data_IF_822330332969
#
_entry.id   IF_822330332969
#
_cell.length_a   1.000
_cell.length_b   1.000
_cell.length_c   1.000
_cell.angle_alpha   90.00
_cell.angle_beta   90.00
_cell.angle_gamma   90.00
#
_symmetry.space_group_name_H-M   'P 1'
#
loop_
_entity.id
_entity.type
_entity.pdbx_description
1 polymer ?
#
# COMPACT_ATOMS: atom_id res chain seq x y z
N UNK A 1 -1.50 3.03 31.00
CA UNK A 1 -1.36 3.59 29.75
C UNK A 1 -0.75 2.78 28.86
N UNK A 2 -1.16 1.49 28.18
CA UNK A 2 -0.58 1.02 26.71
C UNK A 2 0.76 1.65 25.90
N UNK A 3 1.52 0.86 25.91
CA UNK A 3 2.41 2.01 24.77
C UNK A 3 2.42 1.91 23.72
N UNK A 4 2.13 2.82 22.82
CA UNK A 4 2.33 3.05 21.63
C UNK A 4 2.51 1.76 20.48
N UNK A 5 3.66 1.12 21.18
CA UNK A 5 4.01 0.33 20.28
C UNK A 5 3.43 -1.12 20.26
N UNK A 6 2.95 -1.68 21.75
CA UNK A 6 1.94 -2.22 21.89
C UNK A 6 0.65 -2.41 21.20
N UNK A 7 0.33 -1.05 20.92
CA UNK A 7 -0.91 -0.66 20.13
C UNK A 7 -0.88 -1.17 18.52
N UNK A 8 0.22 -0.60 18.29
CA UNK A 8 1.17 -0.79 16.68
C UNK A 8 1.38 -2.30 16.91
N UNK A 9 1.60 -3.38 17.74
CA UNK A 9 1.39 -4.87 17.57
C UNK A 9 0.50 -5.18 16.53
N UNK A 10 -0.70 -4.70 17.95
CA UNK A 10 -2.08 -5.21 16.92
C UNK A 10 -2.71 -4.88 16.19
N UNK A 11 -2.56 -3.68 15.79
CA UNK A 11 -3.11 -2.74 14.81
C UNK A 11 -2.02 -3.67 13.08
N UNK A 12 -0.71 -3.97 13.40
CA UNK A 12 0.31 -4.18 12.41
C UNK A 12 -0.10 -5.61 12.11
N UNK A 13 -0.68 -6.61 13.15
CA UNK A 13 -1.50 -7.91 12.89
C UNK A 13 -2.63 -7.56 12.12
N UNK A 14 -3.96 -6.76 12.66
CA UNK A 14 -4.71 -6.47 12.21
C UNK A 14 -5.04 -6.15 10.72
N UNK A 15 -3.70 -5.13 10.21
CA UNK A 15 -3.41 -4.91 8.66
C UNK A 15 -2.96 -5.98 8.03
N UNK A 16 -1.52 -6.68 8.15
CA UNK A 16 -1.12 -7.95 7.37
C UNK A 16 -2.69 -9.04 7.50
N UNK A 17 -3.70 -8.88 8.04
CA UNK A 17 -4.72 -10.19 7.87
C UNK A 17 -5.36 -9.65 6.54
N UNK A 18 -5.46 -8.48 6.52
CA UNK A 18 -6.05 -7.60 5.28
C UNK A 18 -5.65 -7.59 4.64
N UNK A 19 -3.94 -7.02 4.57
CA UNK A 19 -3.09 -7.29 3.19
C UNK A 19 -3.23 -8.43 2.33
N UNK A 20 -3.34 -9.31 3.39
CA UNK A 20 -3.18 -10.59 3.16
C UNK A 20 -3.91 -11.21 1.93
N UNK A 21 -5.00 -10.92 1.75
CA UNK A 21 -6.24 -10.54 0.91
C UNK A 21 -5.80 -10.32 -0.48
N UNK A 22 -4.71 -9.13 -0.71
CA UNK A 22 -4.43 -8.71 -1.91
C UNK A 22 -3.31 -9.70 -2.73
N UNK A 23 -2.75 -10.73 -1.53
CA UNK A 23 -1.72 -11.57 -2.26
C UNK A 23 -2.36 -12.60 -3.39
N UNK A 24 -1.34 -12.93 -3.74
CA UNK A 24 -2.17 -13.76 -5.35
C UNK A 24 -2.82 -13.24 -6.29
N UNK A 25 -3.17 -12.03 -6.44
CA UNK A 25 -3.96 -11.57 -7.14
C UNK A 25 -3.37 -10.13 -7.89
N UNK A 26 -3.65 -10.27 -9.47
CA UNK A 26 -3.60 -9.01 -10.31
C UNK A 26 -4.55 -7.88 -10.26
N UNK A 27 -4.17 -7.01 -10.39
CA UNK A 27 -5.51 -6.18 -10.35
C UNK A 27 -5.20 -5.32 -11.27
N UNK A 28 -5.70 -5.57 -12.03
CA UNK A 28 -5.56 -4.94 -14.12
C UNK A 28 -7.03 -3.58 -14.14
N UNK A 29 -5.67 -2.54 -13.98
CA UNK A 29 -6.44 -1.22 -14.57
C UNK A 29 -6.69 -1.13 -15.87
N UNK A 30 -7.54 -0.82 -16.50
CA UNK A 30 -7.99 -0.13 -18.25
C UNK A 30 -8.33 0.94 -17.74
N UNK A 31 -7.94 1.89 -18.88
CA UNK A 31 -8.69 3.21 -19.12
C UNK A 31 -8.36 3.39 -21.23
N UNK A 32 -9.16 4.25 -21.25
CA UNK A 32 -9.04 4.58 -22.45
C UNK A 32 -8.30 6.36 -22.37
N UNK A 33 -8.10 6.42 -21.28
CA UNK A 33 -8.17 8.20 -21.04
C UNK A 33 -6.34 7.57 -20.34
N UNK A 34 -6.06 6.55 -19.85
CA UNK A 34 -4.72 6.43 -19.91
C UNK A 34 -3.92 7.15 -21.24
N UNK A 35 -2.83 7.69 -20.90
CA UNK A 35 -1.12 7.96 -22.30
C UNK A 35 -0.28 7.43 -22.33
N UNK A 36 0.31 6.84 -21.26
CA UNK A 36 1.38 5.57 -21.18
C UNK A 36 0.88 4.77 -21.31
N UNK A 37 -0.33 3.79 -21.20
CA UNK A 37 -0.38 2.47 -21.34
C UNK A 37 -1.76 2.09 -21.47
N UNK A 38 -2.49 1.25 -22.32
CA UNK A 38 -3.66 1.26 -21.98
C UNK A 38 -4.12 0.37 -20.98
N UNK A 39 -3.11 -0.25 -20.26
CA UNK A 39 -3.79 -1.15 -18.85
C UNK A 39 -2.19 -0.93 -18.04
N UNK A 40 -2.66 -1.14 -16.78
CA UNK A 40 -1.33 -1.39 -16.32
C UNK A 40 -2.04 -2.70 -14.74
N UNK A 41 -1.00 -3.65 -14.51
CA UNK A 41 -1.31 -4.16 -13.80
C UNK A 41 -0.21 -4.06 -11.99
N UNK A 42 -1.42 -4.42 -11.32
CA UNK A 42 -0.61 -3.76 -10.20
C UNK A 42 -0.62 -5.13 -9.04
N UNK A 43 0.06 -5.54 -8.35
CA UNK A 43 0.66 -6.96 -7.85
C UNK A 43 1.31 -6.57 -6.82
N UNK A 44 0.83 -6.79 -5.62
CA UNK A 44 1.08 -6.87 -4.16
C UNK A 44 2.30 -7.88 -3.97
N UNK A 45 3.06 -7.60 -3.17
CA UNK A 45 4.01 -8.97 -2.66
C UNK A 45 4.38 -8.61 -1.27
N UNK A 46 4.22 -10.06 -0.35
CA UNK A 46 4.63 -9.83 0.92
C UNK A 46 5.66 -8.78 1.59
N UNK A 47 6.89 -8.47 0.56
CA UNK A 47 7.61 -7.41 0.86
C UNK A 47 7.55 -6.35 0.78
N UNK A 48 6.62 -5.74 0.08
CA UNK A 48 5.94 -4.55 0.21
C UNK A 48 5.00 -3.88 1.27
N UNK A 49 4.70 -4.96 1.68
CA UNK A 49 3.84 -4.47 3.16
C UNK A 49 4.62 -3.58 4.45
N UNK A 50 5.93 -3.98 4.58
CA UNK A 50 6.88 -2.99 5.44
C UNK A 50 7.02 -1.55 5.15
N UNK A 51 7.09 -1.25 3.77
CA UNK A 51 6.94 -0.26 3.18
C UNK A 51 5.56 0.80 3.41
N UNK A 52 4.81 0.09 3.62
CA UNK A 52 3.44 0.62 3.32
C UNK A 52 3.24 1.21 4.68
N UNK A 53 3.67 0.18 5.56
CA UNK A 53 3.40 0.38 7.46
C UNK A 53 3.98 2.14 7.85
N UNK A 54 5.09 2.14 6.89
CA UNK A 54 5.76 3.50 7.98
C UNK A 54 6.62 2.93 8.33
N UNK A 55 7.44 1.85 9.47
CA UNK A 55 7.58 1.22 10.57
C UNK A 55 9.28 1.12 10.01
N UNK A 56 10.05 1.15 10.87
CA UNK A 56 11.55 1.22 10.54
C UNK A 56 11.89 -0.02 11.19
N UNK A 57 12.51 -1.10 10.62
CA UNK A 57 12.79 -2.18 11.49
C UNK A 57 14.03 -2.93 10.60
N UNK A 58 14.80 -3.77 11.07
CA UNK A 58 16.14 -4.81 11.26
C UNK A 58 15.81 -5.96 10.11
N UNK A 59 14.53 -5.98 10.68
CA UNK A 59 14.20 -7.21 10.27
C UNK A 59 13.75 -7.29 8.41
N UNK A 60 14.02 -8.59 7.69
CA UNK A 60 13.93 -8.52 6.72
C UNK A 60 12.32 -8.32 6.14
N UNK A 61 11.61 -7.57 5.08
CA UNK A 61 10.35 -6.98 4.81
C UNK A 61 9.69 -7.83 4.94
N UNK A 62 9.72 -9.32 3.99
CA UNK A 62 9.04 -10.46 4.45
C UNK A 62 8.73 -11.04 5.67
N UNK A 63 9.87 -11.69 6.56
CA UNK A 63 9.63 -11.62 7.56
C UNK A 63 8.73 -10.72 8.87
N UNK A 64 9.09 -9.64 8.50
CA UNK A 64 8.36 -8.73 9.03
C UNK A 64 6.76 -8.90 8.74
N UNK A 65 6.40 -9.30 7.87
CA UNK A 65 5.04 -9.30 7.37
C UNK A 65 4.55 -10.87 7.64
N UNK A 66 5.39 -12.13 7.57
CA UNK A 66 4.91 -13.57 8.07
C UNK A 66 4.70 -13.21 10.04
N UNK A 67 5.63 -12.06 10.41
CA UNK A 67 5.33 -12.41 12.23
C UNK A 67 4.32 -11.17 12.29
N UNK A 68 4.12 -10.06 11.33
CA UNK A 68 2.79 -9.31 12.17
C UNK A 68 1.69 -10.23 11.37
N UNK A 69 1.87 -10.97 10.43
CA UNK A 69 0.48 -12.12 9.87
C UNK A 69 0.11 -13.08 11.40
N UNK A 70 1.19 -13.28 11.89
CA UNK A 70 1.41 -14.58 12.77
C UNK A 70 0.99 -13.92 14.03
N UNK A 71 1.31 -12.67 14.27
CA UNK A 71 0.81 -12.09 15.57
C UNK A 71 1.97 -12.54 16.67
N UNK A 72 3.27 -12.41 15.93
CA UNK A 72 4.38 -12.58 16.42
C UNK A 72 5.38 -11.59 16.48
N UNK A 73 5.51 -10.24 16.11
CA UNK A 73 5.79 -9.19 16.59
C UNK A 73 5.80 -8.33 18.18
N UNK A 74 7.07 -8.18 18.29
CA UNK A 74 7.05 -7.64 19.55
C UNK A 74 7.57 -6.42 19.64
N UNK A 75 7.53 -5.68 20.61
CA UNK A 75 8.23 -4.06 20.82
C UNK A 75 9.63 -4.13 20.49
N UNK A 76 10.53 -4.65 20.46
CA UNK A 76 11.97 -4.82 20.03
C UNK A 76 12.10 -5.03 18.53
N UNK A 77 11.21 -5.78 17.78
CA UNK A 77 11.21 -5.58 16.41
C UNK A 77 11.01 -4.94 15.40
N UNK A 78 10.70 -3.89 15.72
CA UNK A 78 10.45 -2.82 15.06
C UNK A 78 10.82 -1.15 15.84
N UNK A 79 10.91 -0.14 14.95
CA UNK A 79 11.01 1.09 15.68
C UNK A 79 10.23 2.20 15.39
N UNK A 80 9.38 2.46 16.32
CA UNK A 80 7.94 3.45 16.25
C UNK A 80 9.27 4.82 17.01
N UNK A 81 9.84 5.61 16.19
CA UNK A 81 10.32 6.28 17.07
C UNK A 81 9.49 7.70 17.48
N UNK A 82 10.01 7.94 18.34
CA UNK A 82 9.57 8.87 19.34
C UNK A 82 9.51 10.44 19.09
N UNK A 83 10.84 10.45 17.26
CA UNK A 83 10.53 11.88 16.59
C UNK A 83 9.45 11.92 16.25
N UNK A 84 8.68 13.19 16.57
CA UNK A 84 7.36 13.36 15.58
C UNK A 84 7.01 13.56 14.43
N UNK A 85 8.26 13.14 13.88
CA UNK A 85 7.97 12.75 12.10
C UNK A 85 8.04 11.51 12.15
N UNK A 86 8.41 10.76 12.72
CA UNK A 86 8.32 9.20 12.09
C UNK A 86 6.87 8.52 13.17
N UNK A 87 7.02 9.46 14.41
CA UNK A 87 5.37 8.78 14.72
C UNK A 87 3.98 9.46 14.23
N UNK A 88 4.40 10.52 13.65
CA UNK A 88 2.98 11.25 12.68
C UNK A 88 3.30 9.94 11.33
N UNK A 89 4.45 9.62 10.67
CA UNK A 89 3.97 8.90 9.41
C UNK A 89 3.00 7.41 10.12
N UNK A 90 4.08 6.60 11.19
CA UNK A 90 2.95 5.13 11.62
C UNK A 90 2.04 5.71 12.02
N UNK A 91 1.18 6.21 12.85
CA UNK A 91 0.16 7.00 13.07
C UNK A 91 -0.90 7.14 12.37
N UNK A 92 -0.61 7.57 10.72
CA UNK A 92 -1.47 8.12 9.81
C UNK A 92 -1.52 6.92 9.05
N UNK A 93 -0.77 5.79 8.66
CA UNK A 93 -0.65 5.25 7.37
C UNK A 93 -0.96 3.86 7.84
N UNK A 94 -0.83 3.19 9.30
CA UNK A 94 -1.45 1.93 9.89
C UNK A 94 -3.42 1.81 9.42
N UNK A 95 -3.44 3.05 10.05
CA UNK A 95 -5.46 3.06 9.91
C UNK A 95 -5.56 2.61 8.59
N UNK A 96 -5.08 3.47 7.65
CA UNK A 96 -5.34 2.97 6.21
C UNK A 96 -5.48 1.63 5.54
N UNK A 97 -4.36 0.77 6.16
CA UNK A 97 -4.09 -0.30 6.11
C UNK A 97 -5.60 -1.38 6.72
N UNK A 98 -6.16 -1.02 7.12
CA UNK A 98 -7.05 -1.67 8.00
C UNK A 98 -8.60 -1.74 7.19
N UNK A 99 -8.09 -0.82 5.87
CA UNK A 99 -9.27 -0.89 4.66
C UNK A 99 -8.68 -1.62 3.36
N UNK A 100 -7.18 -1.99 3.20
CA UNK A 100 -6.81 -2.03 1.77
C UNK A 100 -7.34 -2.93 1.32
N UNK A 101 -7.94 -3.95 1.63
CA UNK A 101 -8.72 -5.32 0.98
C UNK A 101 -10.03 -4.97 0.49
N UNK A 102 -9.85 -3.82 0.29
CA UNK A 102 -11.37 -2.63 -0.03
C UNK A 102 -10.91 -2.05 -1.15
N UNK A 103 -9.49 -1.79 -1.31
CA UNK A 103 -9.31 -0.19 -1.91
C UNK A 103 -10.19 -0.99 -3.48
N UNK A 104 -9.39 -1.02 -4.01
CA UNK A 104 -9.97 -1.58 -5.39
C UNK A 104 -11.74 -1.80 -5.34
N UNK A 105 -12.59 -1.76 -4.91
CA UNK A 105 -13.94 -2.09 -4.59
C UNK A 105 -14.78 -0.92 -4.36
N UNK A 106 -13.56 0.32 -4.16
CA UNK A 106 -14.44 1.78 -3.88
C UNK A 106 -14.00 2.32 -5.46
N UNK A 107 -14.44 3.88 -5.57
CA UNK A 107 -14.36 4.96 -6.67
C UNK A 107 -13.21 5.32 -6.56
N UNK A 108 -11.80 5.16 -7.51
CA UNK A 108 -10.89 5.83 -7.44
C UNK A 108 -10.29 6.81 -7.99
N UNK A 109 -9.96 7.76 -7.77
CA UNK A 109 -9.35 8.50 -8.90
C UNK A 109 -7.76 8.04 -9.30
N UNK A 110 -7.38 8.07 -10.36
CA UNK A 110 -6.04 7.55 -10.94
C UNK A 110 -5.55 8.41 -11.46
N UNK A 111 -3.87 9.07 -11.38
CA UNK A 111 -3.22 9.82 -12.26
C UNK A 111 -1.96 9.12 -12.46
N UNK A 112 -1.46 8.77 -13.93
CA UNK A 112 -0.36 8.58 -14.49
C UNK A 112 0.41 9.01 -14.23
N UNK A 113 1.99 8.79 -13.94
CA UNK A 113 3.31 9.93 -13.95
C UNK A 113 2.91 10.71 -12.33
N UNK A 114 2.22 9.63 -11.46
CA UNK A 114 2.42 10.85 -10.30
C UNK A 114 3.89 11.60 -9.63
N UNK A 115 3.55 12.35 -9.16
CA UNK A 115 5.14 13.11 -8.65
C UNK A 115 4.21 13.50 -7.30
N UNK A 116 5.18 13.63 -6.11
CA UNK A 116 4.99 14.57 -5.17
C UNK A 116 6.77 14.91 -4.31
N UNK A 117 6.87 15.76 -4.30
CA UNK A 117 8.59 15.95 -3.73
C UNK A 117 8.73 15.10 -3.97
N UNK A 118 9.36 13.88 -3.10
CA UNK A 118 10.51 13.04 -3.56
C UNK A 118 10.10 11.84 -4.06
N UNK A 119 8.74 11.25 -3.80
CA UNK A 119 7.99 10.54 -4.38
C UNK A 119 7.67 10.72 -5.60
N UNK A 120 7.94 9.30 -6.72
CA UNK A 120 8.00 9.41 -8.01
C UNK A 120 7.21 7.72 -8.36
N UNK A 121 5.96 8.02 -8.98
CA UNK A 121 5.10 6.33 -9.29
C UNK A 121 4.68 6.55 -10.76
N UNK A 122 4.82 5.30 -11.29
CA UNK A 122 3.97 5.22 -12.61
C UNK A 122 2.75 5.28 -12.88
N UNK A 123 2.25 5.43 -11.56
CA UNK A 123 0.36 5.39 -11.63
C UNK A 123 0.35 5.60 -9.89
N UNK A 124 -0.38 6.51 -9.62
CA UNK A 124 -0.81 6.57 -8.06
C UNK A 124 -2.83 6.11 -8.31
N UNK A 125 -3.33 6.21 -7.33
CA UNK A 125 -4.86 5.61 -6.94
C UNK A 125 -5.30 6.16 -5.72
N UNK A 126 -6.47 6.87 -5.56
CA UNK A 126 -6.55 7.25 -4.34
C UNK A 126 -8.40 7.01 -4.37
N UNK A 127 -8.56 6.32 -2.75
CA UNK A 127 -10.54 5.85 -2.49
C UNK A 127 -10.97 7.59 -2.34
N UNK A 128 -10.23 8.50 -1.99
CA UNK A 128 -10.71 9.74 -1.12
C UNK A 128 -9.71 9.93 0.18
N UNK A 129 -9.43 9.20 1.13
CA UNK A 129 -8.90 9.05 2.65
C UNK A 129 -6.92 9.03 2.49
N UNK A 130 -6.55 7.95 1.14
CA UNK A 130 -5.02 7.96 1.21
C UNK A 130 -4.94 7.56 0.30
N UNK A 131 -3.68 7.87 -0.53
CA UNK A 131 -3.44 7.58 -2.03
C UNK A 131 -1.94 6.95 -1.82
N UNK A 132 -2.10 5.07 -2.80
CA UNK A 132 -1.14 4.19 -3.27
C UNK A 132 -0.62 4.60 -4.26
N UNK A 133 0.84 4.52 -4.72
CA UNK A 133 1.67 4.84 -5.55
C UNK A 133 2.30 3.30 -5.21
N UNK A 134 2.45 3.57 -7.14
CA UNK A 134 2.78 1.82 -7.53
C UNK A 134 3.96 2.01 -8.91
N UNK A 135 5.03 1.33 -8.33
CA UNK A 135 6.29 1.82 -9.70
C UNK A 135 6.72 0.23 -9.69
N UNK A 136 7.31 -0.04 -11.24
CA UNK A 136 7.82 -1.03 -11.55
C UNK A 136 8.38 -0.74 -13.25
N UNK A 137 8.56 -2.05 -13.81
CA UNK A 137 8.94 -1.97 -14.76
C UNK A 137 7.98 -1.62 -16.42
N UNK A 138 8.45 -2.64 -17.46
CA UNK A 138 6.87 -2.80 -18.33
C UNK A 138 5.37 -3.71 -17.81
N UNK A 139 5.83 -4.93 -17.09
CA UNK A 139 5.44 -5.79 -16.64
C UNK A 139 4.41 -5.51 -15.24
N UNK A 140 3.92 -6.08 -13.77
CA UNK A 140 3.30 -6.01 -13.23
C UNK A 140 3.88 -4.67 -12.37
N UNK A 141 3.45 -3.74 -11.58
CA UNK A 141 3.58 -2.61 -10.65
C UNK A 141 3.39 -3.23 -9.20
N UNK A 142 4.56 -2.73 -8.28
CA UNK A 142 4.21 -2.90 -6.88
C UNK A 142 3.92 -1.70 -6.53
N UNK A 143 2.90 -2.14 -4.89
CA UNK A 143 3.18 -0.65 -4.51
C UNK A 143 4.39 0.03 -3.87
N UNK A 144 4.64 1.04 -3.69
CA UNK A 144 5.98 1.78 -3.38
C UNK A 144 5.72 2.60 -2.32
N UNK A 145 4.46 3.19 -1.94
CA UNK A 145 4.16 4.01 -1.08
C UNK A 145 2.25 4.48 -0.46
N UNK A 146 2.28 4.76 0.90
CA UNK A 146 1.04 4.83 1.05
C UNK A 146 1.15 6.47 1.71
N UNK A 147 0.57 7.40 0.94
CA UNK A 147 0.09 8.57 1.56
C UNK A 147 -1.48 8.98 2.30
N UNK A 148 -1.04 9.86 3.23
CA UNK A 148 -2.19 10.08 4.35
C UNK A 148 -2.78 11.08 2.98
N UNK A 149 -4.38 11.54 2.91
CA UNK A 149 -5.32 11.67 2.17
C UNK A 149 -5.38 11.64 0.62
N UNK A 150 -6.03 12.36 0.15
CA UNK A 150 -5.64 12.06 -1.21
C UNK A 150 -5.12 12.94 -2.03
N UNK A 151 -3.47 12.37 -2.70
CA UNK A 151 -3.13 13.30 -2.63
C UNK A 151 -2.97 13.87 -4.55
N UNK A 152 -3.66 12.96 -5.58
CA UNK A 152 -4.21 13.26 -6.77
C UNK A 152 -4.39 14.40 -7.49
N UNK A 153 -4.16 14.48 -8.27
CA UNK A 153 -3.82 16.22 -9.20
C UNK A 153 -5.41 15.79 -9.86
N UNK A 154 -6.50 16.62 -9.35
CA UNK A 154 -7.42 15.97 -10.05
C UNK A 154 -7.76 16.93 -11.56
N UNK A 155 -6.47 17.56 -12.24
CA UNK A 155 -6.53 18.14 -13.25
C UNK A 155 -6.07 16.73 -14.36
N UNK A 156 -5.18 15.89 -13.91
CA UNK A 156 -4.19 15.08 -14.51
C UNK A 156 -4.66 13.44 -13.89
N UNK A 157 -6.06 13.58 -13.18
CA UNK A 157 -6.60 12.35 -13.29
C UNK A 157 -7.52 11.64 -13.98
N UNK A 158 -7.82 10.41 -14.21
CA UNK A 158 -8.96 9.85 -14.49
C UNK A 158 -9.85 9.05 -13.83
N UNK A 159 -11.56 9.18 -14.03
CA UNK A 159 -11.95 8.53 -12.72
C UNK A 159 -13.25 7.86 -13.91
N UNK A 160 -12.93 7.11 -15.21
CA UNK A 160 -13.40 6.74 -16.09
C UNK A 160 -12.74 5.40 -16.44
N UNK A 161 -12.55 4.21 -15.84
CA UNK A 161 -11.87 3.04 -15.94
C UNK A 161 -12.39 1.59 -15.62
N UNK A 162 -12.13 0.58 -15.78
CA UNK A 162 -12.47 -0.91 -16.15
C UNK A 162 -11.24 -1.69 -14.63
N UNK A 163 -11.66 -1.83 -13.73
CA UNK A 163 -10.67 -3.09 -13.08
C UNK A 163 -11.00 -4.46 -12.89
N UNK A 164 -10.34 -5.14 -13.57
CA UNK A 164 -10.88 -6.72 -13.53
C UNK A 164 -9.01 -7.12 -12.55
N UNK A 165 -9.70 -8.07 -12.05
CA UNK A 165 -8.93 -9.25 -11.14
C UNK A 165 -8.76 -10.64 -11.58
N UNK A 166 -7.15 -10.70 -11.57
CA UNK A 166 -6.72 -12.10 -11.90
C UNK A 166 -6.06 -12.80 -11.06
N UNK A 167 -6.51 -13.79 -10.39
CA UNK A 167 -6.23 -15.17 -9.67
C UNK A 167 -4.54 -15.53 -10.15
N UNK A 168 -3.59 -14.94 -9.42
CA UNK A 168 -2.36 -15.99 -10.07
C UNK A 168 -2.13 -17.57 -9.48
N UNK A 169 -2.10 -18.50 -9.84
CA UNK A 169 -1.96 -19.80 -9.69
C UNK A 169 -0.97 -19.70 -8.89
N UNK A 170 -0.87 -20.36 -7.37
CA UNK A 170 0.06 -20.53 -6.54
C UNK A 170 1.44 -21.27 -7.02
N UNK A 171 2.40 -20.58 -7.07
CA UNK A 171 4.02 -21.22 -7.58
C UNK A 171 4.09 -22.56 -6.54
N UNK A 172 4.07 -23.58 -6.88
CA UNK A 172 4.40 -24.72 -6.14
C UNK A 172 5.99 -25.21 -6.17
#
# INVERSE_FOLDING_TARGET
MKNYKESCCLLLHKAAEKYKKLLGKDFIIESKDFKNRERYILRFYEGNFLHLTGVKTKIKPSLFFEKALTNQLIIDDFDCDSSKEIKGYTQEKIPHLLNIDIFFSTNLEIQENYTRGKVSCLIAASEGKFTLGFTGGSGALNPMTLLNRNTIDHNKSTKNYSISILIRPSSK
#
